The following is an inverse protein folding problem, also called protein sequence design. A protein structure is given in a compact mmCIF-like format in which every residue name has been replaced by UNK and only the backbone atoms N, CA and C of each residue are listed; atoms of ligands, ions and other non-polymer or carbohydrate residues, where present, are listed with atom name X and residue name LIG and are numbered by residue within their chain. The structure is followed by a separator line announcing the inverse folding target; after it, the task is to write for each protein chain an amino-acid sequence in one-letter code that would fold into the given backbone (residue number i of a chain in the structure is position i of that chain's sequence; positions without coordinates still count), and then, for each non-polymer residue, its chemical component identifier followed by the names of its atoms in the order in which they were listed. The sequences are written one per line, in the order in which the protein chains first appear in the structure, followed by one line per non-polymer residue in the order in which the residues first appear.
data_IF_017240857874
#
_entry.id   IF_017240857874
#
_cell.length_a   1.000
_cell.length_b   1.000
_cell.length_c   1.000
_cell.angle_alpha   90.00
_cell.angle_beta   90.00
_cell.angle_gamma   90.00
#
_symmetry.space_group_name_H-M   'P 1'
#
loop_
_entity.id
_entity.type
_entity.pdbx_description
1 polymer ?
#
# COMPACT_ATOMS: atom_id res chain seq x y z
N UNK A 1 -9.45 18.17 -5.79
CA UNK A 1 -9.81 16.86 -5.80
C UNK A 1 -11.26 17.21 -6.38
N UNK A 2 -11.55 16.68 -7.63
CA UNK A 2 -12.70 16.62 -9.05
C UNK A 2 -13.63 15.31 -8.79
N UNK A 3 -14.60 15.38 -8.96
CA UNK A 3 -15.34 14.00 -9.29
C UNK A 3 -15.98 14.26 -10.22
N UNK A 4 -16.15 13.36 -10.87
CA UNK A 4 -17.21 13.39 -12.38
C UNK A 4 -18.20 11.94 -12.66
N UNK A 5 -19.66 11.98 -12.22
CA UNK A 5 -20.55 11.35 -12.70
C UNK A 5 -21.57 11.44 -13.60
N UNK A 6 -21.83 10.63 -14.31
CA UNK A 6 -22.81 10.95 -15.44
C UNK A 6 -22.70 12.20 -16.37
N UNK A 7 -21.48 13.11 -16.13
CA UNK A 7 -21.50 14.31 -17.00
C UNK A 7 -21.48 15.36 -16.35
N UNK A 8 -21.91 14.78 -14.73
CA UNK A 8 -21.45 16.11 -14.01
C UNK A 8 -20.34 15.75 -13.06
N UNK A 9 -19.85 17.15 -12.84
CA UNK A 9 -18.47 17.67 -12.56
C UNK A 9 -18.44 18.40 -11.46
N UNK A 10 -17.97 17.72 -10.47
CA UNK A 10 -18.01 18.37 -9.35
C UNK A 10 -16.63 18.37 -8.54
N UNK A 11 -16.27 19.95 -8.28
CA UNK A 11 -14.29 20.13 -8.18
C UNK A 11 -14.59 20.55 -6.68
N UNK A 12 -13.62 20.11 -5.65
CA UNK A 12 -13.57 20.89 -4.03
C UNK A 12 -12.40 21.13 -3.81
N UNK A 13 -12.20 22.05 -2.87
CA UNK A 13 -10.99 22.45 -2.62
C UNK A 13 -10.39 23.46 -4.01
N UNK A 14 -8.99 24.58 -3.70
CA UNK A 14 -8.83 25.69 -4.10
C UNK A 14 -7.94 25.03 -5.18
N UNK A 15 -7.86 25.17 -6.68
CA UNK A 15 -6.88 25.55 -7.46
C UNK A 15 -5.79 25.89 -7.39
N UNK A 16 -5.49 26.41 -6.84
CA UNK A 16 -4.13 27.12 -6.37
C UNK A 16 -3.23 26.51 -5.31
N UNK A 17 -4.10 25.72 -4.68
CA UNK A 17 -3.10 24.64 -3.73
C UNK A 17 -2.26 24.22 -4.68
N UNK A 18 -1.21 23.82 -4.02
CA UNK A 18 0.10 22.92 -4.32
C UNK A 18 0.35 21.39 -4.07
N UNK A 19 -1.06 21.15 -3.45
CA UNK A 19 -1.39 19.87 -3.02
C UNK A 19 -1.91 18.94 -4.27
N UNK A 20 -1.95 17.82 -4.02
CA UNK A 20 -1.91 16.40 -5.07
C UNK A 20 -4.04 17.06 -5.73
N UNK A 21 -3.52 17.11 -7.22
CA UNK A 21 -4.62 17.23 -7.85
C UNK A 21 -4.88 16.37 -8.27
N UNK A 22 -6.44 15.59 -7.55
CA UNK A 22 -7.27 14.16 -7.62
C UNK A 22 -8.52 13.85 -8.42
N UNK A 23 -8.45 13.33 -9.40
CA UNK A 23 -9.68 13.55 -10.67
C UNK A 23 -10.44 11.45 -10.38
N UNK A 24 -11.28 11.92 -9.89
CA UNK A 24 -12.00 10.51 -9.74
C UNK A 24 -13.19 10.80 -10.92
N UNK A 25 -13.39 9.72 -11.99
CA UNK A 25 -14.65 9.01 -12.38
C UNK A 25 -15.08 7.96 -12.03
N UNK A 26 -16.43 8.42 -11.46
CA UNK A 26 -17.66 7.11 -11.06
C UNK A 26 -18.49 6.91 -12.00
N UNK A 27 -17.99 5.25 -12.26
CA UNK A 27 -18.76 4.45 -13.66
C UNK A 27 -19.59 3.45 -13.29
N UNK A 28 -19.81 3.57 -11.64
CA UNK A 28 -21.33 3.23 -11.27
C UNK A 28 -21.78 3.09 -9.87
N UNK A 29 -22.99 3.57 -9.45
CA UNK A 29 -23.49 3.67 -8.49
C UNK A 29 -23.03 2.88 -7.34
N UNK A 30 -22.93 1.84 -7.58
CA UNK A 30 -22.56 0.46 -6.47
C UNK A 30 -21.11 1.44 -5.96
N UNK A 31 -20.32 1.98 -6.58
CA UNK A 31 -19.30 3.05 -5.41
C UNK A 31 -20.06 3.66 -4.72
N UNK A 32 -20.72 4.40 -4.51
CA UNK A 32 -21.19 5.03 -3.10
C UNK A 32 -21.76 4.24 -2.21
N UNK A 33 -22.05 2.95 -2.45
CA UNK A 33 -22.41 1.90 -1.93
C UNK A 33 -21.61 1.09 -0.98
N UNK A 34 -20.31 1.05 -1.47
CA UNK A 34 -19.15 0.26 -1.30
C UNK A 34 -18.52 1.56 -0.16
N UNK A 35 -18.33 2.48 -0.81
CA UNK A 35 -17.64 3.83 -0.05
C UNK A 35 -18.37 4.20 1.15
N UNK A 36 -19.59 4.07 1.32
CA UNK A 36 -20.33 4.16 2.56
C UNK A 36 -20.48 3.37 3.88
N UNK A 37 -20.27 1.80 3.63
CA UNK A 37 -20.40 0.78 4.00
C UNK A 37 -19.00 0.33 4.41
N UNK A 38 -18.17 0.66 3.65
CA UNK A 38 -16.49 0.09 4.13
C UNK A 38 -15.69 0.97 4.14
N UNK A 39 -15.74 2.01 3.52
CA UNK A 39 -15.42 3.06 3.54
C UNK A 39 -13.70 2.55 2.86
N UNK A 40 -12.48 2.93 3.36
CA UNK A 40 -11.48 2.63 2.42
C UNK A 40 -11.00 1.53 1.69
N UNK A 41 -11.41 0.19 2.59
CA UNK A 41 -11.42 -1.06 1.65
C UNK A 41 -12.87 -1.22 0.80
N UNK A 42 -13.99 -0.19 1.22
CA UNK A 42 -14.92 -0.19 0.04
C UNK A 42 -14.57 1.02 -1.23
N UNK A 43 -13.92 1.38 -1.10
CA UNK A 43 -12.77 2.15 -2.31
C UNK A 43 -11.97 1.40 -2.64
N UNK A 44 -11.03 0.33 -2.33
CA UNK A 44 -10.27 -0.66 -3.02
C UNK A 44 -11.14 -1.52 -3.64
N UNK A 45 -12.07 -2.08 -2.72
CA UNK A 45 -12.74 -2.98 -3.95
C UNK A 45 -13.76 -2.76 -5.29
N UNK A 46 -14.25 -1.24 -5.08
CA UNK A 46 -14.70 -0.45 -5.96
C UNK A 46 -13.40 -0.23 -7.82
N UNK A 47 -12.50 -0.02 -7.38
CA UNK A 47 -11.58 0.35 -8.01
C UNK A 47 -11.07 -0.63 -8.89
N UNK A 48 -10.79 -1.94 -7.64
CA UNK A 48 -10.84 -3.55 -8.31
C UNK A 48 -11.73 -3.77 -8.96
N UNK A 49 -13.01 -3.47 -8.90
CA UNK A 49 -14.37 -3.58 -9.79
C UNK A 49 -14.51 -3.34 -10.63
N UNK A 50 -13.48 -1.67 -11.20
CA UNK A 50 -13.81 -0.84 -12.03
C UNK A 50 -15.11 -0.26 -12.09
N UNK A 51 -15.34 0.23 -10.65
CA UNK A 51 -16.53 1.01 -10.43
C UNK A 51 -16.01 2.49 -10.62
N UNK A 52 -14.88 2.42 -10.20
CA UNK A 52 -14.23 4.13 -10.10
C UNK A 52 -13.10 4.10 -10.78
N UNK A 53 -12.46 5.09 -11.24
CA UNK A 53 -11.42 5.27 -11.52
C UNK A 53 -10.30 6.47 -11.48
N UNK A 54 -9.19 6.59 -11.12
CA UNK A 54 -8.50 7.34 -10.78
C UNK A 54 -7.49 7.78 -11.73
N UNK A 55 -6.90 9.27 -11.63
CA UNK A 55 -5.88 9.68 -12.76
C UNK A 55 -4.59 9.59 -12.10
N UNK A 56 -4.23 9.05 -11.02
CA UNK A 56 -3.37 8.87 -10.42
C UNK A 56 -3.82 8.63 -9.27
N UNK A 57 -3.29 7.04 -8.54
CA UNK A 57 -3.62 6.33 -7.05
C UNK A 57 -2.77 6.83 -6.01
N UNK A 58 -1.34 7.04 -6.74
CA UNK A 58 -0.17 7.29 -5.41
C UNK A 58 -0.88 9.41 -4.84
N UNK A 59 -1.17 10.08 -6.28
CA UNK A 59 -1.72 11.18 -5.65
C UNK A 59 -2.95 11.07 -4.65
N UNK A 60 -3.82 10.19 -5.44
CA UNK A 60 -4.80 9.55 -4.15
C UNK A 60 -4.89 9.53 -2.85
N UNK A 61 -4.16 8.53 -2.93
CA UNK A 61 -3.81 7.85 -1.92
C UNK A 61 -2.88 9.02 -0.49
N UNK A 62 -2.01 9.59 -1.34
CA UNK A 62 -1.62 11.14 -0.81
C UNK A 62 -2.27 11.82 -0.24
N UNK A 63 -3.43 12.65 -0.85
CA UNK A 63 -4.53 13.33 -0.91
C UNK A 63 -5.69 12.71 0.45
N UNK A 64 -5.91 11.34 0.61
CA UNK A 64 -6.47 10.56 1.70
C UNK A 64 -5.85 10.98 2.74
N UNK A 65 -4.26 10.68 3.02
CA UNK A 65 -3.28 10.84 3.96
C UNK A 65 -3.31 12.18 4.28
N UNK A 66 -2.92 12.79 4.11
CA UNK A 66 -3.00 14.67 3.85
C UNK A 66 -4.58 15.06 5.02
N UNK A 67 -5.59 14.25 4.26
CA UNK A 67 -6.69 14.86 4.76
C UNK A 67 -7.40 14.12 5.92
N UNK A 68 -7.29 12.73 6.10
CA UNK A 68 -7.63 11.81 6.96
C UNK A 68 -8.21 12.51 8.26
N UNK A 69 -7.81 13.23 8.89
CA UNK A 69 -8.12 13.84 10.43
C UNK A 69 -9.40 14.49 9.91
N UNK A 70 -9.93 15.14 9.02
CA UNK A 70 -11.38 15.62 8.65
C UNK A 70 -12.08 14.76 8.07
N UNK A 71 -11.92 13.40 7.36
CA UNK A 71 -12.59 12.71 6.90
C UNK A 71 -12.94 11.49 7.85
N UNK A 72 -12.24 11.43 9.47
CA UNK A 72 -12.27 10.43 10.21
C UNK A 72 -13.63 11.38 10.88
N UNK A 73 -13.13 12.88 11.30
CA UNK A 73 -14.17 13.39 12.04
C UNK A 73 -15.77 13.78 11.50
N UNK A 74 -15.86 13.46 10.08
CA UNK A 74 -17.21 13.51 8.98
C UNK A 74 -17.69 11.97 9.40
N UNK A 75 -16.94 11.42 9.83
CA UNK A 75 -17.38 10.11 9.84
C UNK A 75 -18.42 9.43 11.47
N UNK A 76 -18.31 10.48 12.34
CA UNK A 76 -18.75 10.87 13.83
C UNK A 76 -20.33 10.65 13.86
N UNK A 77 -20.98 10.22 13.27
CA UNK A 77 -22.83 10.49 13.20
C UNK A 77 -23.10 8.59 13.29
N UNK A 78 -23.42 8.66 14.52
CA UNK A 78 -23.83 7.54 15.49
C UNK A 78 -24.62 6.46 14.33
N UNK A 79 -25.11 6.85 14.05
CA UNK A 79 -26.16 6.26 12.70
C UNK A 79 -25.38 5.17 12.01
N UNK A 80 -24.33 6.49 10.95
CA UNK A 80 -23.34 5.76 10.13
C UNK A 80 -22.26 4.43 11.18
N UNK A 81 -21.86 4.99 12.08
CA UNK A 81 -21.32 4.29 12.71
C UNK A 81 -22.15 3.26 13.76
N UNK A 82 -23.14 2.59 13.41
CA UNK A 82 -24.28 1.58 13.83
C UNK A 82 -24.20 0.76 12.27
N UNK A 83 -24.27 0.85 11.51
CA UNK A 83 -24.70 0.73 10.15
C UNK A 83 -23.16 -0.16 10.00
N UNK A 84 -21.64 0.94 10.14
CA UNK A 84 -20.76 0.27 9.69
C UNK A 84 -20.57 -1.12 10.42
N UNK A 85 -20.83 -0.91 11.91
CA UNK A 85 -20.29 -2.15 12.64
C UNK A 85 -21.15 -3.17 12.12
N UNK A 86 -22.10 -3.41 11.92
CA UNK A 86 -23.21 -4.22 11.20
C UNK A 86 -22.58 -4.66 10.23
N UNK A 87 -21.96 -3.88 9.05
CA UNK A 87 -21.14 -4.34 8.05
C UNK A 87 -19.75 -4.63 8.02
N UNK A 88 -19.04 -4.20 9.06
CA UNK A 88 -17.72 -4.83 9.76
C UNK A 88 -17.89 -6.49 10.34
N UNK A 89 -19.18 -6.71 10.82
CA UNK A 89 -19.53 -8.11 12.03
C UNK A 89 -19.85 -8.61 10.74
N UNK A 90 -19.98 -8.57 9.50
CA UNK A 90 -20.15 -9.79 7.84
C UNK A 90 -18.62 -9.93 7.85
N UNK A 91 -18.03 -9.01 7.78
CA UNK A 91 -16.49 -9.25 7.48
C UNK A 91 -15.71 -9.91 8.73
N UNK A 92 -15.92 -9.66 9.83
CA UNK A 92 -15.37 -10.25 10.90
C UNK A 92 -14.23 -11.14 10.81
N UNK A 93 -13.03 -11.55 11.09
CA UNK A 93 -12.58 -12.46 11.08
C UNK A 93 -12.60 -14.03 11.90
N UNK A 94 -13.69 -14.32 11.07
CA UNK A 94 -13.86 -15.89 12.24
C UNK A 94 -12.77 -17.19 11.57
N UNK A 95 -12.61 -17.99 12.50
CA UNK A 95 -11.49 -19.11 12.40
C UNK A 95 -11.50 -19.62 10.99
N UNK A 96 -12.93 -19.79 10.40
CA UNK A 96 -13.57 -20.45 9.21
C UNK A 96 -13.56 -19.36 7.58
N UNK A 97 -13.13 -18.21 8.21
CA UNK A 97 -12.93 -17.23 7.02
C UNK A 97 -11.49 -17.03 7.03
N UNK A 98 -10.61 -16.69 7.87
CA UNK A 98 -9.24 -16.84 7.81
C UNK A 98 -8.47 -17.94 6.73
N UNK A 99 -9.39 -19.21 6.84
CA UNK A 99 -8.81 -19.97 5.78
C UNK A 99 -9.43 -19.59 4.12
N UNK A 100 -10.64 -18.88 3.89
CA UNK A 100 -10.32 -18.14 3.06
C UNK A 100 -9.99 -17.54 2.81
N UNK A 101 -9.55 -16.66 3.42
CA UNK A 101 -8.56 -14.78 3.17
C UNK A 101 -7.51 -15.78 2.92
N UNK A 102 -6.88 -16.87 3.76
CA UNK A 102 -5.49 -17.41 3.12
C UNK A 102 -5.23 -17.68 1.89
N UNK A 103 -6.56 -18.58 1.52
CA UNK A 103 -6.72 -19.11 0.17
C UNK A 103 -6.90 -18.05 -0.56
N UNK A 104 -7.03 -16.90 -0.60
CA UNK A 104 -6.98 -15.51 -1.66
C UNK A 104 -5.81 -15.10 -2.14
N UNK A 105 -4.51 -15.63 -0.27
CA UNK A 105 -3.53 -15.24 -0.75
C UNK A 105 -2.69 -16.24 -2.43
N UNK A 106 -3.10 -15.08 -3.20
CA UNK A 106 -1.33 -15.71 -3.89
C UNK A 106 -0.52 -16.21 -3.81
N UNK A 107 -0.84 -17.57 -4.82
CA UNK A 107 0.80 -18.44 -5.04
C UNK A 107 0.84 -17.43 -5.82
N UNK A 108 1.60 -16.59 -5.47
CA UNK A 108 2.66 -15.70 -6.28
C UNK A 108 4.19 -16.20 -5.91
N UNK A 109 4.09 -16.83 -7.02
CA UNK A 109 5.65 -17.49 -7.27
C UNK A 109 6.99 -16.40 -7.32
N UNK A 110 8.36 -16.72 -7.67
CA UNK A 110 9.33 -15.81 -7.21
C UNK A 110 9.27 -15.18 -8.54
N UNK A 111 8.57 -15.92 -9.66
CA UNK A 111 8.59 -15.23 -11.25
C UNK A 111 7.16 -14.16 -10.59
N UNK A 112 6.80 -13.57 -10.37
CA UNK A 112 6.21 -12.21 -9.64
C UNK A 112 6.86 -11.52 -9.05
N UNK A 113 7.66 -11.85 -8.30
CA UNK A 113 8.40 -10.82 -7.68
C UNK A 113 9.74 -10.62 -8.30
N UNK A 114 10.38 -11.47 -9.38
CA UNK A 114 11.18 -10.93 -10.13
C UNK A 114 10.86 -10.08 -11.33
N UNK A 115 9.76 -9.74 -11.60
CA UNK A 115 9.37 -8.91 -12.46
C UNK A 115 9.67 -7.44 -12.10
N UNK A 116 9.76 -6.88 -10.96
CA UNK A 116 9.66 -5.88 -10.36
C UNK A 116 10.60 -5.68 -9.14
N UNK A 117 11.66 -7.03 -8.51
CA UNK A 117 12.61 -6.91 -7.37
C UNK A 117 14.33 -6.66 -8.69
N UNK A 118 15.18 -6.25 -7.54
CA UNK A 118 16.12 -6.75 -8.56
C UNK A 118 16.47 -8.02 -8.45
N UNK A 119 17.53 -8.17 -8.53
CA UNK A 119 18.29 -9.37 -8.76
C UNK A 119 18.48 -10.09 -7.06
N UNK A 120 18.64 -9.22 -6.21
CA UNK A 120 18.89 -9.92 -4.73
C UNK A 120 17.84 -10.11 -4.23
N UNK A 121 16.33 -10.24 -4.81
CA UNK A 121 14.95 -10.52 -4.32
C UNK A 121 14.75 -9.96 -2.85
N UNK A 122 15.28 -8.64 -2.90
CA UNK A 122 15.25 -7.46 -1.70
C UNK A 122 13.72 -7.09 -1.46
N UNK A 123 12.65 -7.64 -0.94
CA UNK A 123 11.88 -7.21 -0.87
C UNK A 123 11.18 -6.41 0.48
N UNK A 124 12.22 -5.26 0.57
CA UNK A 124 12.03 -3.90 1.86
C UNK A 124 12.88 -2.48 1.20
N UNK A 125 12.74 -1.62 1.73
CA UNK A 125 13.34 -0.58 1.95
C UNK A 125 14.71 -0.66 1.17
N UNK A 126 15.09 0.16 -0.06
CA UNK A 126 16.07 0.22 -0.36
C UNK A 126 16.90 2.06 0.20
N UNK A 127 17.98 2.08 0.09
CA UNK A 127 18.92 3.44 0.15
C UNK A 127 19.42 3.95 -1.26
N UNK A 128 18.48 4.76 -1.29
CA UNK A 128 18.76 5.45 -2.60
C UNK A 128 20.29 6.91 -2.34
N UNK A 129 21.18 6.90 -3.34
CA UNK A 129 21.80 8.54 -3.41
C UNK A 129 21.63 9.43 -4.36
N UNK A 130 20.43 9.43 -5.32
CA UNK A 130 19.38 10.12 -6.14
C UNK A 130 18.74 9.35 -7.45
N UNK A 131 18.29 10.32 -7.97
CA UNK A 131 17.57 9.27 -8.85
C UNK A 131 18.26 8.77 -9.99
N UNK A 132 19.31 8.94 -10.31
CA UNK A 132 19.64 7.77 -11.67
C UNK A 132 20.26 6.53 -10.82
N UNK A 133 20.16 6.61 -9.48
CA UNK A 133 20.49 5.11 -8.56
C UNK A 133 19.51 4.12 -9.31
N UNK A 134 20.36 3.03 -9.34
CA UNK A 134 19.65 1.30 -9.85
C UNK A 134 19.22 1.14 -8.79
N UNK A 135 17.97 0.38 -8.86
CA UNK A 135 17.33 -0.55 -7.67
C UNK A 135 18.59 -1.54 -6.80
N UNK A 136 19.69 -2.45 -7.64
CA UNK A 136 20.22 -2.95 -7.50
C UNK A 136 21.04 -2.12 -5.97
N UNK A 137 21.76 -1.32 -6.88
CA UNK A 137 22.72 -0.49 -5.98
C UNK A 137 22.15 0.17 -4.67
N UNK A 138 20.90 0.45 -4.84
CA UNK A 138 20.22 0.95 -3.33
C UNK A 138 19.63 0.06 -2.37
N UNK A 139 19.92 -1.18 -2.78
CA UNK A 139 19.60 -2.45 -2.05
C UNK A 139 20.86 -2.69 -1.24
N UNK A 140 22.10 -2.59 -2.36
CA UNK A 140 23.45 -3.27 -1.96
C UNK A 140 23.62 -2.69 -1.00
N UNK A 141 23.36 -1.13 -1.75
CA UNK A 141 23.66 0.21 -0.50
C UNK A 141 23.51 -0.21 1.46
N UNK A 142 21.89 -0.41 1.13
CA UNK A 142 21.08 -0.87 2.43
C UNK A 142 21.50 -1.63 3.01
N UNK A 143 21.86 -3.14 2.02
CA UNK A 143 22.59 -4.50 2.44
C UNK A 143 23.99 -3.52 3.87
N UNK A 144 24.83 -3.37 2.89
CA UNK A 144 25.91 -2.80 3.87
C UNK A 144 26.12 -1.69 4.49
N UNK A 145 25.05 -0.74 4.40
CA UNK A 145 25.04 0.31 5.91
C UNK A 145 24.18 -0.82 6.94
N UNK A 146 23.55 -1.89 6.90
CA UNK A 146 23.12 -2.82 7.89
C UNK A 146 24.14 -3.38 8.46
N UNK A 147 24.81 -3.98 7.53
CA UNK A 147 26.01 -5.14 8.31
C UNK A 147 27.39 -3.88 8.56
N UNK A 148 27.61 -2.59 8.18
CA UNK A 148 28.09 -1.88 9.08
C UNK A 148 27.82 -1.27 9.74
N UNK A 149 26.84 -1.04 10.23
CA UNK A 149 26.07 -0.66 11.74
C UNK A 149 25.75 -1.50 12.51
N UNK A 150 25.74 -2.38 12.61
CA UNK A 150 25.95 -3.97 13.24
C UNK A 150 27.45 -3.96 13.82
N UNK A 151 27.90 -3.56 13.07
CA UNK A 151 29.78 -3.69 13.03
C UNK A 151 30.16 -5.86 12.72
N UNK A 152 29.40 -6.24 12.19
CA UNK A 152 29.81 -7.67 11.97
C UNK A 152 31.11 -7.82 11.71
N UNK A 153 31.87 -8.89 12.03
CA UNK A 153 32.97 -9.30 11.67
C UNK A 153 32.91 -10.87 11.39
N UNK A 154 34.21 -11.25 10.68
CA UNK A 154 34.31 -13.16 10.15
C UNK A 154 34.28 -14.07 10.98
N UNK A 155 34.46 -13.20 12.37
CA UNK A 155 34.56 -13.96 13.88
C UNK A 155 33.02 -14.07 14.39
N UNK A 156 31.84 -13.44 14.01
CA UNK A 156 30.76 -13.22 14.10
C UNK A 156 29.73 -14.35 14.12
N UNK A 157 29.33 -14.54 14.96
CA UNK A 157 27.98 -15.19 14.55
C UNK A 157 26.56 -14.60 14.63
N UNK A 158 26.06 -14.75 13.17
CA UNK A 158 24.76 -13.48 12.67
C UNK A 158 23.28 -14.43 12.72
N UNK A 159 22.17 -13.88 13.60
CA UNK A 159 20.96 -14.44 13.36
C UNK A 159 20.22 -13.30 12.34
N UNK A 160 19.80 -13.81 11.42
CA UNK A 160 18.79 -12.84 10.82
C UNK A 160 16.89 -13.43 10.56
N UNK A 161 16.50 -12.49 11.73
CA UNK A 161 15.34 -12.77 11.73
C UNK A 161 14.28 -12.37 10.55
N UNK A 162 13.72 -13.22 10.23
CA UNK A 162 12.80 -12.72 8.50
C UNK A 162 13.93 -12.56 6.99
N UNK A 163 14.74 -13.86 7.44
CA UNK A 163 15.50 -13.20 6.22
C UNK A 163 15.29 -13.58 4.64
N UNK A 164 13.94 -13.21 4.30
CA UNK A 164 13.41 -13.34 3.25
C UNK A 164 14.13 -14.43 1.91
N UNK A 165 14.70 -13.66 1.02
CA UNK A 165 15.32 -14.96 0.23
C UNK A 165 16.97 -14.94 0.61
N UNK A 166 17.63 -14.09 1.74
CA UNK A 166 19.08 -14.43 2.36
C UNK A 166 19.82 -13.36 1.90
N UNK A 167 19.46 -12.39 1.22
CA UNK A 167 19.79 -10.93 0.64
C UNK A 167 20.41 -10.48 1.72
N UNK A 168 20.35 -10.41 2.89
CA UNK A 168 21.45 -10.05 4.09
C UNK A 168 22.55 -10.69 4.60
N UNK A 169 21.61 -11.87 4.67
CA UNK A 169 22.51 -13.11 5.35
C UNK A 169 24.23 -13.23 3.93
N UNK A 170 23.58 -13.53 2.80
CA UNK A 170 24.11 -13.55 1.71
C UNK A 170 25.74 -12.58 1.86
N UNK A 171 25.09 -11.35 1.56
CA UNK A 171 25.93 -9.94 1.66
C UNK A 171 27.10 -9.81 2.64
N UNK A 172 26.55 -10.31 4.11
CA UNK A 172 27.44 -10.34 4.52
C UNK A 172 28.74 -11.54 5.04
N UNK A 173 28.19 -13.09 4.71
CA UNK A 173 29.17 -13.74 4.12
C UNK A 173 30.36 -13.04 2.75
N UNK A 174 29.92 -12.41 2.25
CA UNK A 174 30.52 -12.11 0.91
C UNK A 174 31.44 -11.15 1.58
N UNK A 175 31.42 -10.52 2.36
CA UNK A 175 31.51 -8.88 3.04
C UNK A 175 32.53 -9.52 4.33
N UNK A 176 32.02 -10.04 5.13
CA UNK A 176 33.39 -10.67 6.34
C UNK A 176 33.75 -12.19 6.52
#
# INVERSE_FOLDING_TARGET
MTIEEDGDVITFGNPDDSGPHVYLNILSEQFWVRLMLVQDLGFAEAYMAGEVSVNNLVDFVRFYIYNRASLDAASASPVVSSLMYLASTRFGNSILNTASNISAHYDLGNEMFEMFLDSTMTYSCAIWNGPDDTLEAAQLRKLDMLIDKACVKPTDYVLDLGCGWGSLSMRAVERT
#
